data_IF_486868290059
#
_entry.id   IF_486868290059
#
_cell.length_a   1.000
_cell.length_b   1.000
_cell.length_c   1.000
_cell.angle_alpha   90.00
_cell.angle_beta   90.00
_cell.angle_gamma   90.00
#
_symmetry.space_group_name_H-M   'P 1'
#
loop_
_entity.id
_entity.type
_entity.pdbx_description
1 polymer ?
#
# COMPACT_ATOMS: atom_id res chain seq x y z
N UNK A 1 -30.08 3.45 -9.10
CA UNK A 1 -29.04 2.64 -8.79
C UNK A 1 -27.27 3.75 -8.81
N UNK A 2 -26.99 3.44 -7.42
CA UNK A 2 -25.76 4.35 -7.56
C UNK A 2 -24.61 3.59 -8.12
N UNK A 3 -23.46 3.86 -8.81
CA UNK A 3 -22.42 2.96 -8.72
C UNK A 3 -21.26 3.86 -8.23
N UNK A 4 -21.74 2.59 -6.88
CA UNK A 4 -20.72 2.60 -5.90
C UNK A 4 -19.19 2.66 -7.21
N UNK A 5 -18.01 3.68 -6.50
CA UNK A 5 -16.62 3.64 -7.52
C UNK A 5 -16.43 2.38 -6.86
N UNK A 6 -15.43 0.90 -7.56
CA UNK A 6 -15.16 0.15 -7.13
C UNK A 6 -14.13 0.17 -5.46
N UNK A 7 -14.38 0.10 -4.52
CA UNK A 7 -13.42 0.31 -3.84
C UNK A 7 -11.86 -0.69 -3.84
N UNK A 8 -10.80 0.47 -4.88
CA UNK A 8 -10.04 0.30 -5.19
C UNK A 8 -8.92 -0.35 -4.38
N UNK A 9 -9.28 -0.43 -3.57
CA UNK A 9 -8.49 -0.66 -1.50
C UNK A 9 -7.85 -1.92 -1.71
N UNK A 10 -8.64 -2.98 -2.35
CA UNK A 10 -8.76 -4.43 -2.33
C UNK A 10 -7.44 -5.00 -2.90
N UNK A 11 -6.63 -4.56 -3.58
CA UNK A 11 -5.67 -4.48 -4.61
C UNK A 11 -4.18 -5.77 -3.70
N UNK A 12 -3.65 -6.51 -4.18
CA UNK A 12 -2.60 -6.85 -3.51
C UNK A 12 -2.15 -6.45 -2.39
N UNK A 13 -1.09 -6.49 -1.66
CA UNK A 13 0.26 -5.99 -0.88
C UNK A 13 1.33 -5.99 -1.84
N UNK A 14 1.25 -4.49 -1.96
CA UNK A 14 2.47 -3.78 -2.62
C UNK A 14 3.87 -3.50 -2.31
N UNK A 15 4.89 -4.15 -2.27
CA UNK A 15 6.34 -3.39 -2.48
C UNK A 15 7.14 -3.32 -3.49
N UNK A 16 7.65 -1.78 -3.04
CA UNK A 16 8.83 -1.40 -4.26
C UNK A 16 9.78 -0.93 -3.38
N UNK A 17 10.91 -1.91 -4.00
CA UNK A 17 12.58 -0.87 -3.60
C UNK A 17 12.65 0.21 -4.55
N UNK A 18 13.17 1.01 -3.68
CA UNK A 18 13.44 2.35 -4.06
C UNK A 18 14.81 2.47 -3.84
N UNK A 19 15.72 3.33 -4.32
CA UNK A 19 17.16 3.55 -4.25
C UNK A 19 18.02 3.58 -2.63
N UNK A 20 17.06 3.55 -1.60
CA UNK A 20 17.45 4.03 -0.49
C UNK A 20 16.62 3.59 0.34
N UNK A 21 15.24 3.34 0.06
CA UNK A 21 14.34 2.84 1.10
C UNK A 21 12.82 1.85 0.44
N UNK A 22 12.12 0.71 1.23
CA UNK A 22 11.18 0.64 0.62
C UNK A 22 9.66 1.00 0.98
N UNK A 23 9.01 1.29 0.14
CA UNK A 23 8.04 1.59 -0.20
C UNK A 23 6.79 0.52 -0.24
N UNK A 24 6.22 0.06 1.09
CA UNK A 24 5.31 -0.52 1.30
C UNK A 24 3.68 -0.29 1.11
N UNK A 25 2.73 -0.46 -0.12
CA UNK A 25 1.47 -0.39 -0.12
C UNK A 25 0.62 -1.49 0.89
N UNK A 26 -0.02 -1.45 1.83
CA UNK A 26 -1.15 -2.16 2.64
C UNK A 26 -2.25 -2.18 2.58
N UNK A 27 -3.18 -2.78 1.50
CA UNK A 27 -4.75 -2.60 1.87
C UNK A 27 -5.31 -2.48 3.34
N UNK A 28 -6.47 -1.97 3.13
CA UNK A 28 -7.21 -1.73 4.78
C UNK A 28 -8.63 -1.78 4.47
N UNK A 29 -8.36 -2.88 4.99
CA UNK A 29 -10.37 -3.31 4.98
C UNK A 29 -11.11 -1.53 5.63
N UNK A 30 -12.46 -1.76 4.73
CA UNK A 30 -12.59 -0.30 4.22
C UNK A 30 -12.79 0.69 3.74
N UNK A 31 -11.30 0.28 2.66
CA UNK A 31 -10.78 0.80 1.39
C UNK A 31 -9.68 2.23 2.08
N UNK A 32 -9.15 2.06 1.22
CA UNK A 32 -7.69 2.99 1.08
C UNK A 32 -6.71 2.22 1.22
N UNK A 33 -5.32 2.67 0.97
CA UNK A 33 -4.00 1.96 1.47
C UNK A 33 -2.86 2.84 2.35
N UNK A 34 -2.44 2.11 3.08
CA UNK A 34 -1.68 2.72 4.27
C UNK A 34 -0.24 2.62 3.62
N UNK A 35 0.44 3.58 3.10
CA UNK A 35 1.52 4.19 2.35
C UNK A 35 2.68 4.23 3.65
N UNK A 36 3.51 3.15 3.61
CA UNK A 36 4.81 3.29 4.74
C UNK A 36 5.73 3.14 4.07
N UNK A 37 6.96 4.49 4.18
CA UNK A 37 8.39 3.81 3.77
C UNK A 37 9.15 3.92 5.20
N UNK A 38 10.04 2.83 4.62
CA UNK A 38 11.02 2.01 5.73
C UNK A 38 12.67 2.04 5.23
N UNK A 39 13.57 2.59 6.06
CA UNK A 39 14.73 2.49 5.48
C UNK A 39 15.34 1.37 5.40
N UNK A 40 16.48 0.99 4.75
CA UNK A 40 16.88 -0.29 4.23
C UNK A 40 17.14 -0.94 5.76
N UNK A 41 17.42 -0.15 6.61
CA UNK A 41 18.01 -0.80 7.84
C UNK A 41 17.16 -1.48 8.84
N UNK A 42 15.97 -0.71 8.54
CA UNK A 42 14.10 -0.46 9.26
C UNK A 42 13.86 -2.06 9.10
N UNK A 43 14.57 -2.69 7.94
CA UNK A 43 13.20 -4.04 7.14
C UNK A 43 13.77 -5.11 6.98
N UNK A 44 15.19 -4.86 8.09
CA UNK A 44 16.10 -5.70 8.35
C UNK A 44 15.67 -7.05 9.08
#
# INVERSE_FOLDING_TARGET
MAAMKPRTGDGPLEVTKEARSYVMRVPLEGGGRLVVELKADEAR
#
